data_IF_698913153220
#
_entry.id   IF_698913153220
#
_cell.length_a   1.000
_cell.length_b   1.000
_cell.length_c   1.000
_cell.angle_alpha   90.00
_cell.angle_beta   90.00
_cell.angle_gamma   90.00
#
_symmetry.space_group_name_H-M   'P 1'
#
loop_
_entity.id
_entity.type
_entity.pdbx_description
1 polymer ?
#
# COMPACT_ATOMS: atom_id res chain seq x y z
N UNK A 1 -42.37 -12.51 13.45
CA UNK A 1 -40.51 -12.42 13.88
C UNK A 1 -40.09 -11.67 12.49
N UNK A 2 -39.49 -10.73 12.69
CA UNK A 2 -38.91 -9.91 11.72
C UNK A 2 -37.36 -10.10 11.54
N UNK A 3 -37.22 -10.80 10.38
CA UNK A 3 -36.23 -10.73 9.75
C UNK A 3 -35.09 -9.60 10.04
N UNK A 4 -34.21 -9.79 10.89
CA UNK A 4 -33.09 -8.18 11.20
C UNK A 4 -32.31 -8.78 10.03
N UNK A 5 -32.34 -8.14 8.74
CA UNK A 5 -31.82 -8.07 7.83
C UNK A 5 -30.35 -6.90 8.33
N UNK A 6 -29.56 -7.85 9.25
CA UNK A 6 -28.20 -6.76 9.53
C UNK A 6 -27.21 -6.32 8.26
N UNK A 7 -27.72 -5.52 7.26
CA UNK A 7 -26.50 -5.22 5.96
C UNK A 7 -25.57 -4.96 6.96
N UNK A 8 -24.67 -5.65 6.87
CA UNK A 8 -23.08 -4.89 7.75
C UNK A 8 -22.51 -4.19 6.70
N UNK A 9 -22.83 -2.95 6.98
CA UNK A 9 -22.45 -1.84 6.24
C UNK A 9 -20.76 -2.05 5.67
N UNK A 10 -20.34 -2.57 5.36
CA UNK A 10 -18.97 -2.55 5.08
C UNK A 10 -18.34 -2.04 3.67
N UNK A 11 -16.93 -1.78 3.83
CA UNK A 11 -16.91 -0.39 3.10
C UNK A 11 -15.54 -1.31 2.12
N UNK A 12 -15.40 -0.97 0.88
CA UNK A 12 -13.95 -1.06 0.27
C UNK A 12 -12.82 -0.52 0.46
N UNK A 13 -11.95 0.06 1.20
CA UNK A 13 -10.97 0.97 1.19
C UNK A 13 -9.73 0.84 0.60
N UNK A 14 -9.05 1.57 0.01
CA UNK A 14 -7.55 1.90 0.02
C UNK A 14 -6.62 2.81 0.42
N UNK A 15 -5.84 2.30 1.49
CA UNK A 15 -5.19 3.14 1.80
C UNK A 15 -3.95 3.49 0.61
N UNK A 16 -3.51 5.00 0.26
CA UNK A 16 -2.20 5.11 -0.26
C UNK A 16 -1.50 5.70 0.83
N UNK A 17 -0.33 4.80 0.84
CA UNK A 17 1.18 4.85 1.97
C UNK A 17 2.04 6.14 0.92
N UNK A 18 2.00 7.34 1.36
CA UNK A 18 2.97 8.17 0.74
C UNK A 18 4.27 8.63 1.30
N UNK A 19 4.19 9.22 2.67
CA UNK A 19 5.79 9.05 2.86
C UNK A 19 5.59 8.93 4.50
N UNK A 20 6.99 9.16 5.19
CA UNK A 20 6.59 9.65 6.87
C UNK A 20 7.66 10.58 7.20
N UNK A 21 7.70 11.22 7.96
CA UNK A 21 9.26 12.18 7.97
C UNK A 21 9.00 11.98 9.75
N UNK A 22 10.30 12.55 10.06
CA UNK A 22 10.85 12.76 10.99
C UNK A 22 11.16 11.37 11.87
N UNK A 23 11.30 9.85 10.71
CA UNK A 23 11.33 9.25 12.18
C UNK A 23 12.79 8.35 12.90
N UNK A 24 12.36 7.76 14.02
CA UNK A 24 13.20 8.27 14.77
C UNK A 24 14.63 7.01 14.11
N UNK A 25 15.67 8.12 13.43
CA UNK A 25 16.87 7.04 13.25
C UNK A 25 17.53 6.12 13.55
N UNK A 26 17.63 4.44 13.72
CA UNK A 26 18.87 3.68 14.98
C UNK A 26 19.82 3.54 13.85
N UNK A 27 21.01 3.28 14.63
CA UNK A 27 22.04 2.67 14.03
C UNK A 27 21.93 1.46 12.99
N UNK A 28 20.80 0.80 13.18
CA UNK A 28 20.44 -0.07 12.47
C UNK A 28 18.85 -0.29 11.39
N UNK A 29 18.94 1.23 11.46
CA UNK A 29 17.88 1.65 10.33
C UNK A 29 17.72 1.37 9.08
N UNK A 30 17.38 0.45 8.88
CA UNK A 30 17.41 -0.23 7.37
C UNK A 30 16.63 -0.77 6.81
N UNK A 31 16.11 0.38 5.31
CA UNK A 31 14.56 0.06 4.44
C UNK A 31 13.60 0.14 5.09
N UNK A 32 12.89 0.93 5.69
CA UNK A 32 11.59 0.60 6.49
C UNK A 32 10.77 0.40 5.66
N UNK A 33 9.65 -0.06 6.34
CA UNK A 33 8.26 -0.46 5.18
C UNK A 33 7.08 0.07 6.17
N UNK A 34 5.69 -0.27 5.61
CA UNK A 34 4.29 0.53 6.67
C UNK A 34 3.99 -0.68 6.36
N UNK A 35 3.42 -1.10 8.04
CA UNK A 35 2.44 -2.47 8.35
C UNK A 35 0.88 -1.58 8.63
N UNK A 36 -0.26 -1.91 7.84
CA UNK A 36 -1.54 -1.90 8.11
C UNK A 36 -2.05 -2.84 8.89
N UNK A 37 -2.40 -2.53 10.56
CA UNK A 37 -3.01 -3.60 10.85
C UNK A 37 -4.59 -3.03 10.75
N UNK A 38 -5.51 -4.07 10.99
CA UNK A 38 -6.73 -4.14 10.66
C UNK A 38 -7.53 -4.90 11.68
N UNK A 39 -8.10 -4.55 13.05
CA UNK A 39 -8.44 -5.00 13.92
C UNK A 39 -9.95 -5.18 13.38
N UNK A 40 -10.78 -6.12 13.01
CA UNK A 40 -12.11 -6.58 12.58
C UNK A 40 -12.40 -7.84 13.25
N UNK A 41 -14.11 -8.12 13.04
CA UNK A 41 -14.07 -9.13 13.16
C UNK A 41 -13.09 -10.83 12.59
N UNK A 42 -12.44 -10.56 11.65
CA UNK A 42 -11.80 -10.79 10.92
C UNK A 42 -10.36 -9.62 10.76
N UNK A 43 -9.57 -10.35 11.83
CA UNK A 43 -7.80 -9.32 11.41
C UNK A 43 -6.99 -9.74 10.26
N UNK A 44 -7.11 -8.66 9.70
CA UNK A 44 -6.13 -8.07 8.56
C UNK A 44 -4.97 -7.20 8.81
N UNK A 45 -3.84 -8.02 7.58
CA UNK A 45 -2.61 -7.23 7.62
C UNK A 45 -2.29 -7.03 6.22
N UNK A 46 -1.63 -5.66 6.11
CA UNK A 46 -1.27 -5.33 4.65
C UNK A 46 0.19 -4.78 4.86
N UNK A 47 1.10 -5.00 4.17
CA UNK A 47 2.47 -3.97 4.33
C UNK A 47 2.34 -3.18 2.48
N UNK A 48 3.01 -2.02 2.89
CA UNK A 48 4.02 -1.69 1.82
C UNK A 48 5.54 -2.38 1.25
N UNK A 49 6.13 -2.08 0.11
CA UNK A 49 7.35 -2.96 -0.09
C UNK A 49 8.21 -1.86 0.96
N UNK A 50 9.82 -2.65 1.34
CA UNK A 50 10.60 -1.81 1.93
C UNK A 50 11.39 -1.08 1.27
N UNK A 51 11.89 0.29 1.27
CA UNK A 51 12.04 1.46 0.55
C UNK A 51 13.86 0.61 0.23
N UNK A 52 14.19 1.26 -0.87
CA UNK A 52 15.69 1.08 -1.21
C UNK A 52 16.49 1.86 -0.39
N UNK A 53 16.25 3.14 0.63
CA UNK A 53 17.36 3.58 0.67
C UNK A 53 17.30 2.84 2.52
N UNK A 54 18.40 2.92 2.72
CA UNK A 54 19.00 2.48 4.13
C UNK A 54 18.66 3.78 5.16
N UNK A 55 18.75 3.98 6.33
CA UNK A 55 18.46 5.09 7.50
C UNK A 55 17.58 6.08 6.52
N UNK A 56 16.50 5.98 6.23
CA UNK A 56 15.71 7.03 5.75
C UNK A 56 15.08 7.80 6.85
N UNK A 57 15.21 9.00 7.21
CA UNK A 57 14.53 9.64 8.36
C UNK A 57 13.46 9.89 7.33
N UNK A 58 12.97 10.25 6.09
CA UNK A 58 11.78 10.76 5.39
C UNK A 58 11.42 9.75 4.42
N UNK A 59 11.36 8.49 4.83
CA UNK A 59 10.71 7.82 3.53
C UNK A 59 9.62 7.54 3.12
N UNK A 60 9.63 7.84 1.49
CA UNK A 60 8.30 7.33 0.80
C UNK A 60 8.04 5.92 0.36
N UNK A 61 6.88 5.90 0.13
CA UNK A 61 6.47 4.32 -0.33
C UNK A 61 5.82 4.50 -1.59
N UNK A 62 4.62 5.38 -1.29
CA UNK A 62 3.56 6.06 -2.89
C UNK A 62 3.03 4.35 -2.65
N UNK A 63 2.19 3.77 -2.15
CA UNK A 63 1.84 2.48 -2.44
C UNK A 63 0.50 1.99 -1.97
N UNK A 64 -0.21 1.98 -2.63
CA UNK A 64 -1.69 1.62 -2.55
C UNK A 64 -2.24 0.53 -2.00
N UNK A 65 -2.97 0.03 -0.82
CA UNK A 65 -3.06 -0.76 -0.37
C UNK A 65 -4.39 -1.01 -0.12
N UNK A 66 -4.83 -2.51 -0.32
CA UNK A 66 -6.71 -1.68 -0.87
C UNK A 66 -7.17 -3.13 0.10
N UNK A 67 -8.14 -2.83 0.89
CA UNK A 67 -8.89 -3.68 1.79
C UNK A 67 -10.24 -4.33 0.94
N UNK A 68 -11.11 -5.25 0.89
CA UNK A 68 -12.43 -5.46 0.32
C UNK A 68 -13.33 -5.07 0.97
N UNK A 69 -13.16 -5.37 2.40
CA UNK A 69 -14.20 -5.93 2.99
C UNK A 69 -13.90 -5.16 4.57
N UNK A 70 -14.49 -4.49 4.94
CA UNK A 70 -14.02 -3.51 6.02
C UNK A 70 -15.22 -3.03 7.36
N UNK A 71 -15.35 -2.99 8.08
CA UNK A 71 -16.65 -2.46 9.18
C UNK A 71 -16.20 -0.82 9.37
N UNK A 72 -16.74 0.14 9.22
CA UNK A 72 -16.72 1.39 9.60
C UNK A 72 -16.24 1.14 11.16
N UNK A 73 -16.43 0.57 12.07
CA UNK A 73 -16.19 0.72 13.44
C UNK A 73 -14.77 -0.29 13.98
N UNK A 74 -14.09 -0.53 12.23
CA UNK A 74 -13.06 -1.54 12.67
C UNK A 74 -11.73 -0.36 13.20
N UNK A 75 -11.21 -1.04 14.17
CA UNK A 75 -9.82 -0.38 14.48
C UNK A 75 -8.33 -0.31 13.37
N UNK A 76 -8.24 0.69 13.29
CA UNK A 76 -6.78 0.87 12.01
C UNK A 76 -5.30 1.08 12.73
N UNK A 77 -4.28 0.81 12.44
CA UNK A 77 -2.74 1.35 12.81
C UNK A 77 -1.79 1.44 11.80
N UNK A 78 -1.13 1.53 12.24
CA UNK A 78 -0.07 2.18 10.53
C UNK A 78 1.32 1.77 11.77
N UNK A 79 2.06 0.61 11.45
CA UNK A 79 3.54 0.47 11.95
C UNK A 79 4.59 0.68 10.97
N UNK A 80 5.42 1.43 11.11
CA UNK A 80 6.47 1.51 10.21
C UNK A 80 7.71 0.61 10.99
N UNK A 81 8.08 -0.75 10.54
CA UNK A 81 8.93 -1.60 10.44
C UNK A 81 9.54 -1.51 9.80
N UNK A 82 10.94 -1.88 10.47
CA UNK A 82 12.32 -2.12 10.09
C UNK A 82 12.69 -3.80 9.34
N UNK A 83 13.51 -4.01 8.78
CA UNK A 83 13.73 -5.47 8.55
C UNK A 83 14.52 -5.70 9.03
N UNK A 84 14.50 -6.64 9.84
CA UNK A 84 16.09 -7.28 10.55
C UNK A 84 17.45 -7.44 9.58
N UNK A 85 18.50 -6.99 10.12
CA UNK A 85 19.38 -7.15 8.95
C UNK A 85 19.88 -9.11 8.68
N UNK A 86 20.46 -9.15 7.36
CA UNK A 86 20.26 -9.87 7.20
C UNK A 86 21.08 -11.44 7.77
N UNK A 87 22.53 -10.34 8.14
CA UNK A 87 23.38 -10.99 9.46
C UNK A 87 22.42 -11.91 10.58
N UNK A 88 21.21 -10.88 11.21
CA UNK A 88 20.72 -11.44 11.84
C UNK A 88 19.11 -11.58 12.11
N UNK A 89 18.60 -12.59 11.01
CA UNK A 89 17.42 -12.92 10.45
C UNK A 89 16.76 -13.13 12.07
N UNK A 90 15.83 -12.12 12.33
CA UNK A 90 14.69 -11.83 13.62
C UNK A 90 13.48 -11.75 12.97
N UNK A 91 12.80 -11.33 13.91
CA UNK A 91 11.14 -10.81 13.67
C UNK A 91 11.75 -9.13 13.24
N UNK A 92 10.86 -8.40 12.19
CA UNK A 92 11.13 -7.05 12.29
C UNK A 92 10.93 -5.97 13.28
N UNK A 93 11.36 -5.44 13.23
CA UNK A 93 11.63 -4.26 14.28
C UNK A 93 10.57 -3.24 14.10
N UNK A 94 9.47 -2.51 15.23
CA UNK A 94 8.66 -1.44 14.84
C UNK A 94 9.66 -0.41 15.53
N UNK A 95 9.85 0.78 14.59
CA UNK A 95 10.46 1.94 14.72
C UNK A 95 9.51 3.05 15.03
N UNK A 96 8.10 2.86 15.27
CA UNK A 96 6.92 4.06 14.97
C UNK A 96 6.05 3.05 14.74
N UNK A 97 4.59 3.86 15.75
CA UNK A 97 3.26 2.89 15.36
C UNK A 97 2.18 4.50 15.32
N UNK A 98 1.09 4.80 14.67
CA UNK A 98 0.29 5.42 15.31
C UNK A 98 -0.45 5.09 16.71
N UNK A 99 -1.67 5.67 17.17
CA UNK A 99 -2.84 5.49 17.56
C UNK A 99 -3.36 4.34 17.05
N UNK A 100 -4.36 3.79 17.49
CA UNK A 100 -5.85 3.05 16.78
C UNK A 100 -6.34 3.70 16.65
N UNK A 101 -7.08 4.18 15.30
CA UNK A 101 -7.74 5.02 14.64
C UNK A 101 -9.44 3.92 14.49
N UNK A 102 -10.68 4.21 14.42
CA UNK A 102 -12.28 3.83 13.89
C UNK A 102 -11.68 4.52 12.85
N UNK A 103 -12.08 3.33 11.73
CA UNK A 103 -12.31 3.64 10.15
C UNK A 103 -13.30 4.82 9.77
N UNK A 104 -13.95 5.13 10.27
CA UNK A 104 -14.81 6.13 10.40
C UNK A 104 -14.16 7.42 10.90
N UNK A 105 -13.59 7.46 11.87
CA UNK A 105 -12.24 8.93 12.57
C UNK A 105 -11.55 9.25 11.15
N UNK A 106 -10.99 8.00 10.62
CA UNK A 106 -9.78 8.58 9.51
C UNK A 106 -10.50 9.13 8.24
N UNK A 107 -11.70 8.69 7.63
CA UNK A 107 -12.31 9.24 6.60
C UNK A 107 -13.08 10.53 7.09
N UNK A 108 -13.51 10.89 8.02
CA UNK A 108 -14.10 12.13 8.67
C UNK A 108 -12.56 13.42 8.70
N UNK A 109 -11.53 12.61 9.37
CA UNK A 109 -10.34 13.50 8.77
C UNK A 109 -10.07 13.90 7.86
N UNK A 110 -10.11 13.43 6.39
CA UNK A 110 -10.15 13.55 5.16
C UNK A 110 -10.69 14.59 4.79
N UNK A 111 -11.61 14.68 4.97
CA UNK A 111 -12.47 15.77 4.70
C UNK A 111 -13.88 15.42 4.18
N UNK A 112 -14.12 14.53 4.16
CA UNK A 112 -15.52 14.21 3.05
C UNK A 112 -15.03 13.69 1.66
N UNK A 113 -14.56 12.45 1.20
CA UNK A 113 -14.86 12.44 -0.27
C UNK A 113 -13.58 13.00 -1.15
N UNK A 114 -12.68 13.92 -0.73
CA UNK A 114 -11.68 15.19 -1.35
C UNK A 114 -10.39 13.86 -1.30
N UNK A 115 -10.40 13.12 -2.57
CA UNK A 115 -9.72 12.09 -3.20
C UNK A 115 -8.37 12.93 -2.96
N UNK A 116 -7.50 13.68 -3.15
CA UNK A 116 -6.00 14.20 -3.37
C UNK A 116 -5.93 15.18 -1.88
N UNK A 117 -6.27 14.75 -0.73
CA UNK A 117 -6.27 15.08 0.80
C UNK A 117 -5.08 14.32 1.39
N UNK A 118 -4.09 14.26 1.48
CA UNK A 118 -3.36 13.54 2.63
C UNK A 118 -3.59 13.81 4.41
N UNK A 119 -3.99 13.18 4.81
CA UNK A 119 -3.87 13.05 6.60
C UNK A 119 -2.69 12.87 7.10
N UNK A 120 -1.99 13.94 8.11
CA UNK A 120 -0.85 13.55 8.23
C UNK A 120 -1.08 12.96 10.30
N UNK A 121 -1.00 11.70 9.90
CA UNK A 121 -0.94 11.08 11.42
C UNK A 121 0.40 11.00 12.12
N UNK A 122 0.41 11.28 13.59
CA UNK A 122 1.06 11.50 14.19
C UNK A 122 1.85 10.41 14.59
N UNK A 123 3.02 10.07 14.75
CA UNK A 123 3.53 8.74 14.36
C UNK A 123 4.33 8.60 15.95
N UNK A 124 4.45 7.76 16.80
CA UNK A 124 4.64 7.57 18.40
C UNK A 124 6.25 6.54 18.56
N UNK A 125 6.71 6.58 18.81
CA UNK A 125 8.07 5.97 18.72
C UNK A 125 7.79 4.89 19.26
N UNK A 126 8.08 3.66 18.92
CA UNK A 126 7.83 2.32 19.75
C UNK A 126 9.16 2.04 21.00
N UNK A 127 9.70 2.92 21.71
CA UNK A 127 10.72 2.97 22.44
C UNK A 127 11.81 2.32 22.47
N UNK A 128 12.76 2.75 22.00
CA UNK A 128 14.49 2.25 22.47
C UNK A 128 15.10 2.89 21.55
N UNK A 129 15.19 4.47 21.13
CA UNK A 129 16.56 5.05 20.51
C UNK A 129 17.69 5.17 21.84
N UNK A 130 18.29 4.13 21.85
CA UNK A 130 19.65 4.50 22.90
C UNK A 130 20.44 5.73 22.97
N UNK A 131 20.37 6.32 21.97
CA UNK A 131 20.72 7.46 21.79
C UNK A 131 19.79 8.75 22.36
N UNK A 132 19.89 9.32 23.36
CA UNK A 132 18.85 10.02 23.54
C UNK A 132 18.86 11.56 23.10
N UNK A 133 18.63 11.26 22.19
CA UNK A 133 18.48 12.77 20.89
C UNK A 133 16.58 12.84 20.90
N UNK A 134 16.12 12.95 21.56
CA UNK A 134 14.04 13.33 21.09
C UNK A 134 14.29 13.74 19.46
N UNK A 135 13.51 13.50 18.60
CA UNK A 135 13.61 13.88 17.38
C UNK A 135 12.99 15.60 17.55
N UNK A 136 13.56 16.37 16.58
CA UNK A 136 13.37 17.74 16.72
C UNK A 136 12.14 17.88 16.18
N UNK A 137 11.39 17.39 15.73
CA UNK A 137 9.97 17.28 15.18
C UNK A 137 9.10 16.13 15.06
N UNK A 138 8.05 16.34 15.20
CA UNK A 138 7.31 15.07 15.70
C UNK A 138 7.12 14.15 14.70
N UNK A 139 7.52 12.82 14.77
CA UNK A 139 7.51 11.80 13.50
C UNK A 139 6.25 11.86 13.04
N UNK A 140 5.60 12.14 11.69
CA UNK A 140 4.58 11.93 10.95
C UNK A 140 4.22 10.90 10.20
N UNK A 141 2.63 10.79 9.59
CA UNK A 141 2.83 9.40 8.40
C UNK A 141 1.91 10.30 7.69
N UNK A 142 2.31 10.59 6.51
CA UNK A 142 1.59 10.71 5.47
C UNK A 142 0.40 10.05 4.55
N UNK A 143 -0.83 9.99 5.26
CA UNK A 143 -1.87 8.85 4.05
C UNK A 143 -2.76 9.09 3.56
N UNK A 144 -3.46 8.30 2.68
CA UNK A 144 -4.75 9.22 1.75
C UNK A 144 -5.53 8.14 1.83
N UNK A 145 -6.90 8.25 2.42
CA UNK A 145 -7.74 6.88 2.39
C UNK A 145 -8.84 7.32 1.54
N UNK A 146 -9.15 6.08 0.72
CA UNK A 146 -10.39 6.41 -0.34
C UNK A 146 -11.55 4.91 0.16
N UNK A 147 -12.64 5.63 0.18
CA UNK A 147 -13.93 4.78 -0.57
C UNK A 147 -13.63 4.28 -1.49
N UNK A 148 -13.52 2.84 -1.86
CA UNK A 148 -13.73 2.74 -3.21
C UNK A 148 -15.29 2.52 -3.28
N UNK A 149 -15.98 3.15 -4.50
CA UNK A 149 -17.60 3.29 -4.86
C UNK A 149 -18.19 1.92 -5.60
N UNK A 150 -18.55 1.29 -4.75
CA UNK A 150 -19.32 0.16 -5.36
C UNK A 150 -18.46 -1.48 -5.73
N UNK A 151 -19.14 -2.25 -5.31
CA UNK A 151 -19.03 -3.68 -5.12
C UNK A 151 -19.28 -4.20 -6.34
N UNK A 152 -20.63 -3.76 -6.97
CA UNK A 152 -21.17 -3.70 -8.38
C UNK A 152 -19.61 -3.34 -9.31
N UNK A 153 -19.07 -2.40 -9.19
CA UNK A 153 -18.52 -1.38 -10.49
C UNK A 153 -17.43 -2.42 -10.59
N UNK A 154 -17.00 -3.02 -9.19
CA UNK A 154 -15.65 -4.12 -9.51
C UNK A 154 -15.77 -5.16 -9.66
N UNK A 155 -17.43 -5.87 -9.36
CA UNK A 155 -17.74 -7.30 -10.00
C UNK A 155 -17.74 -7.15 -11.25
N UNK A 156 -18.45 -6.18 -11.97
CA UNK A 156 -18.40 -5.79 -13.55
C UNK A 156 -17.11 -5.62 -13.88
N UNK A 157 -16.05 -4.79 -13.47
CA UNK A 157 -14.85 -4.66 -14.40
C UNK A 157 -14.30 -5.97 -14.14
N UNK A 158 -14.32 -6.79 -13.08
CA UNK A 158 -13.35 -7.85 -13.21
C UNK A 158 -14.24 -8.75 -13.71
N UNK A 159 -15.68 -9.19 -14.00
CA UNK A 159 -16.10 -9.50 -15.04
C UNK A 159 -15.75 -9.25 -16.52
N UNK A 160 -15.77 -8.07 -16.41
CA UNK A 160 -15.54 -7.71 -18.10
C UNK A 160 -13.77 -8.23 -17.97
N UNK A 161 -12.97 -8.00 -17.54
CA UNK A 161 -11.12 -8.38 -17.50
C UNK A 161 -11.17 -9.58 -17.57
N UNK A 162 -12.51 -10.69 -17.25
CA UNK A 162 -12.00 -12.09 -17.10
C UNK A 162 -12.79 -12.66 -18.77
N UNK A 163 -13.65 -11.45 -19.04
CA UNK A 163 -14.43 -11.99 -20.39
C UNK A 163 -13.34 -11.44 -21.80
N UNK A 164 -12.70 -10.39 -21.34
CA UNK A 164 -11.77 -10.30 -22.42
C UNK A 164 -9.76 -10.96 -23.13
N UNK A 165 -9.63 -11.41 -21.25
CA UNK A 165 -8.71 -12.78 -21.22
C UNK A 165 -9.04 -13.48 -21.85
N UNK A 166 -10.61 -14.46 -21.62
CA UNK A 166 -11.14 -15.31 -22.35
C UNK A 166 -11.23 -15.00 -24.20
N UNK A 167 -11.75 -14.05 -24.37
CA UNK A 167 -11.94 -13.62 -25.60
C UNK A 167 -10.60 -13.61 -26.45
N UNK A 168 -9.66 -13.22 -25.81
CA UNK A 168 -8.21 -13.00 -26.16
C UNK A 168 -7.46 -14.52 -26.02
N UNK A 169 -7.86 -15.32 -25.28
CA UNK A 169 -7.11 -17.02 -25.09
C UNK A 169 -8.06 -17.66 -26.21
N UNK A 170 -9.63 -17.49 -27.04
CA UNK A 170 -10.20 -18.20 -28.02
C UNK A 170 -9.65 -17.25 -29.42
N UNK A 171 -8.91 -15.98 -29.40
CA UNK A 171 -8.89 -15.51 -30.77
C UNK A 171 -6.86 -15.70 -31.13
N UNK A 172 -6.52 -16.39 -29.57
CA UNK A 172 -5.12 -17.13 -30.08
C UNK A 172 -4.84 -18.30 -30.72
N UNK A 173 -5.55 -19.17 -31.50
CA UNK A 173 -5.70 -20.26 -31.88
C UNK A 173 -5.75 -19.81 -33.78
N UNK A 174 -5.41 -19.21 -34.07
CA UNK A 174 -5.68 -18.62 -34.86
C UNK A 174 -4.62 -17.86 -36.21
N UNK A 175 -3.54 -17.21 -35.94
CA UNK A 175 -2.91 -16.60 -36.23
C UNK A 175 -1.05 -17.65 -36.70
N UNK A 176 -1.50 -17.84 -37.44
CA UNK A 176 0.15 -18.75 -38.33
C UNK A 176 1.20 -18.17 -37.79
N UNK A 177 2.12 -19.54 -37.86
CA UNK A 177 3.47 -19.18 -37.95
C UNK A 177 4.12 -18.20 -38.64
N UNK A 178 4.54 -17.05 -38.17
CA UNK A 178 5.26 -16.50 -39.51
C UNK A 178 6.46 -16.22 -38.35
N UNK A 179 8.02 -17.41 -39.43
CA UNK A 179 9.06 -17.14 -39.07
C UNK A 179 9.76 -16.02 -39.33
N UNK A 180 10.53 -14.82 -38.59
CA UNK A 180 10.85 -13.94 -38.90
C UNK A 180 11.47 -14.72 -40.14
N UNK A 181 11.72 -14.13 -41.73
CA UNK A 181 13.02 -13.83 -42.11
C UNK A 181 14.36 -13.07 -41.88
N UNK A 182 15.63 -13.16 -42.17
CA UNK A 182 16.36 -12.07 -41.90
C UNK A 182 16.43 -11.11 -42.63
N UNK A 183 16.33 -9.90 -42.48
CA UNK A 183 16.14 -9.13 -43.69
C UNK A 183 17.62 -8.56 -43.56
N UNK A 184 18.48 -9.05 -45.01
CA UNK A 184 19.71 -8.56 -45.38
C UNK A 184 19.76 -7.62 -46.06
N UNK A 185 20.66 -6.77 -45.16
CA UNK A 185 20.82 -5.15 -45.12
C UNK A 185 21.97 -5.29 -46.18
N UNK A 186 22.08 -5.03 -48.25
CA UNK A 186 22.73 -5.36 -48.49
C UNK A 186 23.88 -3.80 -48.45
N UNK A 187 25.14 -3.68 -48.81
CA UNK A 187 25.95 -2.57 -49.00
C UNK A 187 25.83 -2.07 -49.56
N UNK A 188 25.33 -0.80 -49.30
CA UNK A 188 25.98 0.46 -50.96
C UNK A 188 27.21 1.29 -50.52
N UNK A 189 27.74 1.60 -51.68
CA UNK A 189 28.99 2.20 -51.17
C UNK A 189 29.28 3.79 -51.82
N UNK A 190 29.78 4.56 -51.09
CA UNK A 190 30.13 6.02 -51.95
C UNK A 190 31.40 6.07 -51.97
N UNK A 191 31.58 7.13 -52.90
CA UNK A 191 33.11 7.36 -52.79
C UNK A 191 33.56 8.96 -52.83
N UNK A 192 34.83 8.71 -52.10
CA UNK A 192 35.67 10.16 -51.88
C UNK A 192 36.79 9.33 -52.08
#
# INVERSE_FOLDING_TARGET
>A
MESSSSSTNTKRIQFHIDAATALPLTKNTNRPFVTVKIDDTAPQQLRTSTTRCDRAQDPSWQQNLTVNTMSPSCQVTFEVMQRSPVWAPGKPSTLACTDAYPLSTLLDMQGGNTFDTNIELPLHPAATTPDGKAPESPARLSVNIRELTSRHTAEEAFRISLERRRSQDSAGDGAERRTPSPTRVAFAAAPA
#
